data_IF_904908538047
#
_entry.id   IF_904908538047
#
_cell.length_a   1.000
_cell.length_b   1.000
_cell.length_c   1.000
_cell.angle_alpha   90.00
_cell.angle_beta   90.00
_cell.angle_gamma   90.00
#
_symmetry.space_group_name_H-M   'P 1'
#
loop_
_entity.id
_entity.type
_entity.pdbx_description
1 polymer ?
#
# COMPACT_ATOMS: atom_id res chain seq x y z
N UNK A 1 -14.28 -0.49 -25.99
CA UNK A 1 -14.76 -0.66 -24.78
C UNK A 1 -15.61 -1.35 -24.42
N UNK A 2 -15.49 -2.44 -23.86
CA UNK A 2 -16.62 -3.58 -23.46
C UNK A 2 -17.51 -2.39 -22.38
N UNK A 3 -19.29 -2.73 -22.48
CA UNK A 3 -19.94 -1.59 -21.92
C UNK A 3 -19.41 -1.60 -20.19
N UNK A 4 -18.86 -3.10 -20.12
CA UNK A 4 -18.43 -3.10 -18.23
C UNK A 4 -17.38 -1.78 -17.62
N UNK A 5 -16.57 -1.73 -19.14
CA UNK A 5 -15.46 -0.77 -18.65
C UNK A 5 -15.71 0.47 -19.02
N UNK A 6 -17.01 0.96 -19.54
CA UNK A 6 -17.40 2.19 -19.61
C UNK A 6 -18.22 2.34 -18.00
N UNK A 7 -18.98 1.29 -17.75
CA UNK A 7 -19.73 1.24 -16.63
C UNK A 7 -18.71 1.59 -15.10
N UNK A 8 -17.93 1.01 -15.11
CA UNK A 8 -16.53 1.21 -14.23
C UNK A 8 -16.37 2.73 -14.09
N UNK A 9 -15.67 3.42 -15.59
CA UNK A 9 -15.32 4.72 -15.77
C UNK A 9 -16.35 5.71 -15.20
N UNK A 10 -17.44 5.92 -15.69
CA UNK A 10 -18.48 6.58 -15.32
C UNK A 10 -18.79 6.78 -13.83
N UNK A 11 -18.51 5.38 -13.38
CA UNK A 11 -18.70 5.38 -11.83
C UNK A 11 -17.27 5.90 -11.07
N UNK A 12 -16.30 5.88 -11.38
CA UNK A 12 -15.17 6.71 -11.15
C UNK A 12 -15.19 8.44 -10.93
N UNK A 13 -15.74 8.91 -11.79
CA UNK A 13 -16.06 10.13 -12.31
C UNK A 13 -17.33 10.50 -11.25
N UNK A 14 -18.75 9.55 -10.87
CA UNK A 14 -19.21 10.06 -9.97
C UNK A 14 -18.86 10.11 -8.38
N UNK A 15 -17.99 10.15 -8.00
CA UNK A 15 -17.58 9.95 -6.63
C UNK A 15 -17.37 10.96 -5.99
N UNK A 16 -17.06 12.56 -6.72
CA UNK A 16 -16.89 13.60 -6.36
C UNK A 16 -17.88 14.14 -5.85
N UNK A 17 -18.16 14.43 -4.47
CA UNK A 17 -18.88 15.24 -3.54
C UNK A 17 -18.16 16.07 -2.40
N UNK A 18 -18.69 17.02 -2.22
CA UNK A 18 -17.47 18.24 -0.83
C UNK A 18 -17.58 17.99 0.41
N UNK A 19 -18.86 17.38 0.57
CA UNK A 19 -19.13 16.99 2.07
C UNK A 19 -18.24 15.80 2.70
N UNK A 20 -17.29 15.35 3.51
CA UNK A 20 -16.78 14.26 4.59
C UNK A 20 -17.99 13.12 4.15
N UNK A 21 -17.97 11.98 3.65
CA UNK A 21 -18.99 10.59 3.20
C UNK A 21 -17.58 9.63 2.99
N UNK A 22 -18.82 8.47 2.53
CA UNK A 22 -18.22 7.35 2.66
C UNK A 22 -19.17 6.57 1.72
N UNK A 23 -18.25 6.32 0.21
CA UNK A 23 -19.25 5.27 -0.80
C UNK A 23 -18.75 4.04 -0.57
N UNK A 24 -19.22 3.22 -1.16
CA UNK A 24 -19.13 2.12 -1.58
C UNK A 24 -19.89 1.44 -2.55
N UNK A 25 -18.69 0.61 -3.45
CA UNK A 25 -19.46 -0.04 -4.71
C UNK A 25 -19.13 -1.33 -4.61
N UNK A 26 -20.10 -1.82 -5.20
CA UNK A 26 -19.98 -3.80 -5.18
C UNK A 26 -19.18 -3.70 -6.52
N UNK A 27 -18.59 -4.91 -7.18
CA UNK A 27 -18.37 -5.32 -8.85
C UNK A 27 -19.34 -5.51 -8.92
N UNK A 28 -20.24 -5.63 -10.04
CA UNK A 28 -21.38 -6.45 -10.60
C UNK A 28 -20.80 -7.68 -10.79
N UNK A 29 -21.92 -8.63 -10.56
CA UNK A 29 -21.08 -10.09 -10.43
C UNK A 29 -20.83 -10.24 -12.09
N UNK A 30 -21.20 -9.85 -13.23
CA UNK A 30 -21.61 -9.90 -14.43
C UNK A 30 -19.87 -10.00 -15.01
N UNK A 31 -19.13 -8.77 -14.17
CA UNK A 31 -17.73 -8.65 -14.32
C UNK A 31 -17.07 -8.98 -13.89
N UNK A 32 -17.16 -9.69 -12.01
CA UNK A 32 -16.39 -10.25 -11.07
C UNK A 32 -16.92 -10.27 -9.72
N UNK A 33 -16.00 -9.72 -8.75
CA UNK A 33 -16.55 -10.05 -7.73
C UNK A 33 -15.51 -9.03 -6.79
N UNK A 34 -15.81 -8.30 -5.74
CA UNK A 34 -14.97 -7.03 -4.91
C UNK A 34 -16.10 -6.48 -4.19
N UNK A 35 -14.96 -4.97 -3.62
CA UNK A 35 -15.82 -3.85 -3.36
C UNK A 35 -14.60 -2.85 -3.88
N UNK A 36 -15.32 -1.95 -3.91
CA UNK A 36 -14.54 -0.65 -3.69
C UNK A 36 -15.20 0.33 -2.77
N UNK A 37 -14.38 0.72 -2.10
CA UNK A 37 -14.61 1.94 -1.36
C UNK A 37 -13.88 3.18 -1.12
N UNK A 38 -14.51 4.69 -1.25
CA UNK A 38 -13.98 5.91 -1.09
C UNK A 38 -14.68 6.20 0.30
N UNK A 39 -13.42 7.51 0.74
CA UNK A 39 -13.69 7.94 2.32
C UNK A 39 -13.03 9.10 1.50
N UNK A 40 -13.91 10.54 1.46
CA UNK A 40 -13.65 11.62 1.40
C UNK A 40 -13.24 12.05 2.90
N UNK A 41 -12.23 12.94 3.42
CA UNK A 41 -12.01 13.58 4.51
C UNK A 41 -11.73 15.25 4.77
N UNK A 42 -11.31 15.41 5.50
CA UNK A 42 -11.11 17.16 5.97
C UNK A 42 -10.01 17.77 4.45
N UNK A 43 -10.43 19.07 3.68
CA UNK A 43 -8.98 19.55 3.15
C UNK A 43 -9.14 18.85 1.59
N UNK A 44 -10.14 17.73 1.45
CA UNK A 44 -10.11 17.22 0.20
C UNK A 44 -9.67 15.68 0.07
N UNK A 45 -9.01 14.98 0.81
CA UNK A 45 -8.31 13.75 0.93
C UNK A 45 -9.18 13.04 0.75
N UNK A 46 -9.11 12.27 -0.65
CA UNK A 46 -9.39 10.89 -0.40
C UNK A 46 -8.95 9.44 -0.24
N UNK A 47 -9.22 9.09 0.67
CA UNK A 47 -8.86 7.49 0.96
C UNK A 47 -9.64 6.32 0.13
N UNK A 48 -9.10 5.45 -0.56
CA UNK A 48 -9.35 4.48 -1.56
C UNK A 48 -9.44 3.89 -0.84
N UNK A 49 -9.78 1.85 -0.50
CA UNK A 49 -9.79 0.55 -0.43
C UNK A 49 -10.34 -0.12 -1.64
N UNK A 50 -9.52 -0.68 -2.25
CA UNK A 50 -9.79 -1.57 -3.80
C UNK A 50 -9.63 -3.27 -3.45
N UNK A 51 -10.63 -3.97 -3.45
CA UNK A 51 -10.21 -5.24 -3.67
C UNK A 51 -11.54 -5.75 -4.73
N UNK A 52 -10.46 -6.43 -6.00
CA UNK A 52 -11.55 -7.12 -6.82
C UNK A 52 -10.80 -8.18 -7.55
N UNK A 53 -11.89 -8.68 -7.86
CA UNK A 53 -11.11 -10.08 -8.99
C UNK A 53 -11.95 -9.87 -10.42
N UNK A 54 -11.50 -10.21 -11.23
CA UNK A 54 -12.27 -9.78 -12.50
C UNK A 54 -12.18 -11.63 -13.32
N UNK A 55 -13.46 -11.56 -13.95
CA UNK A 55 -13.46 -12.75 -14.56
C UNK A 55 -12.84 -12.48 -16.02
N UNK A 56 -13.03 -11.46 -16.29
CA UNK A 56 -12.42 -11.88 -18.09
C UNK A 56 -11.27 -10.35 -17.60
N UNK A 57 -10.24 -10.13 -18.54
CA UNK A 57 -9.32 -9.09 -18.68
C UNK A 57 -10.14 -8.00 -18.51
N UNK A 58 -9.61 -6.89 -17.78
CA UNK A 58 -10.47 -5.78 -17.86
C UNK A 58 -9.17 -4.38 -18.51
N UNK A 59 -10.37 -3.41 -19.35
CA UNK A 59 -9.23 -2.37 -19.78
C UNK A 59 -10.04 -1.28 -18.82
N UNK A 60 -9.62 -0.35 -18.07
CA UNK A 60 -10.19 0.76 -17.73
C UNK A 60 -9.54 1.75 -17.85
N UNK A 61 -9.79 2.86 -18.25
CA UNK A 61 -9.36 4.13 -18.79
C UNK A 61 -10.39 5.32 -18.35
N UNK A 62 -9.72 6.48 -17.23
CA UNK A 62 -10.13 7.23 -16.65
C UNK A 62 -9.04 8.48 -16.76
N UNK A 63 -9.82 10.08 -16.50
CA UNK A 63 -9.07 10.80 -16.41
C UNK A 63 -7.97 10.95 -15.50
N UNK A 64 -6.72 11.78 -15.60
CA UNK A 64 -6.22 11.75 -14.75
C UNK A 64 -6.40 13.63 -14.00
N UNK A 65 -6.23 13.41 -12.94
CA UNK A 65 -6.29 15.09 -12.36
C UNK A 65 -4.98 15.40 -11.71
N UNK A 66 -4.35 16.71 -12.07
CA UNK A 66 -3.57 17.45 -11.55
C UNK A 66 -3.40 18.41 -10.84
N UNK A 67 -4.56 17.72 -9.71
CA UNK A 67 -5.13 18.75 -9.17
C UNK A 67 -4.70 17.94 -7.45
N UNK A 68 -4.25 16.69 -8.26
CA UNK A 68 -3.92 15.31 -6.46
C UNK A 68 -2.52 14.75 -6.78
N UNK A 69 -1.81 14.77 -5.74
CA UNK A 69 -0.60 14.37 -5.11
C UNK A 69 -1.57 12.35 -5.03
N UNK A 70 -1.04 11.60 -5.62
CA UNK A 70 -1.42 10.14 -5.59
C UNK A 70 -0.03 9.79 -4.62
N UNK A 71 -1.03 8.43 -4.01
CA UNK A 71 -0.20 7.69 -2.70
C UNK A 71 -0.71 6.06 -3.52
N UNK A 72 -0.35 5.42 -4.00
CA UNK A 72 -0.58 3.89 -3.92
C UNK A 72 0.00 2.69 -3.41
N UNK A 73 -0.51 1.83 -2.41
CA UNK A 73 -0.42 0.55 -1.99
C UNK A 73 -0.86 -0.98 -2.60
N UNK A 74 0.14 -0.99 -3.24
CA UNK A 74 0.13 -2.62 -3.58
C UNK A 74 0.10 -4.19 -2.63
N UNK A 75 -1.37 -4.45 -1.99
CA UNK A 75 -1.15 -5.14 -0.74
C UNK A 75 -1.44 -6.68 -1.28
N UNK A 76 -1.55 -7.28 -2.70
CA UNK A 76 -1.78 -8.04 -3.15
C UNK A 76 -1.69 -8.54 -4.78
N UNK A 77 -1.84 -8.66 -5.60
CA UNK A 77 -1.27 -9.41 -7.10
C UNK A 77 -1.16 -7.76 -7.57
N UNK A 78 0.13 -7.45 -8.05
CA UNK A 78 0.66 -6.36 -9.11
C UNK A 78 -0.18 -5.68 -9.88
N UNK A 79 0.25 -4.32 -9.81
CA UNK A 79 -0.61 -3.25 -10.81
C UNK A 79 0.43 -3.03 -11.80
N UNK A 80 -0.38 -2.70 -13.34
CA UNK A 80 0.10 -1.74 -14.12
C UNK A 80 -0.87 -1.02 -14.98
N UNK A 81 -0.28 0.78 -14.57
CA UNK A 81 -1.47 1.14 -15.52
C UNK A 81 -0.12 2.18 -16.72
N UNK A 82 -0.69 2.93 -17.76
CA UNK A 82 -0.32 3.92 -18.15
C UNK A 82 -0.58 5.20 -18.42
N UNK A 83 -0.18 5.88 -19.54
CA UNK A 83 -0.62 7.14 -19.95
C UNK A 83 -1.17 7.40 -21.17
N UNK A 84 -2.41 7.36 -21.40
CA UNK A 84 -2.30 7.81 -22.73
C UNK A 84 -1.66 8.86 -23.40
N UNK A 85 -0.73 8.60 -24.58
CA UNK A 85 0.28 9.73 -25.32
C UNK A 85 1.53 9.79 -24.65
N UNK A 86 1.76 9.33 -23.63
CA UNK A 86 2.89 9.15 -23.05
C UNK A 86 3.18 7.56 -23.02
N UNK A 87 5.12 7.67 -23.39
CA UNK A 87 5.37 6.14 -23.52
C UNK A 87 5.67 5.93 -21.71
N UNK A 88 4.93 6.10 -21.14
CA UNK A 88 5.26 6.05 -19.33
C UNK A 88 4.32 4.48 -19.37
N UNK A 89 4.71 3.80 -18.46
CA UNK A 89 3.95 3.00 -17.97
C UNK A 89 4.22 2.97 -16.57
N UNK A 90 3.62 2.41 -15.25
CA UNK A 90 4.01 2.57 -14.07
C UNK A 90 3.44 1.29 -13.60
N UNK A 91 4.29 0.25 -13.13
CA UNK A 91 3.84 -1.10 -12.56
C UNK A 91 4.32 -0.81 -10.84
N UNK A 92 3.51 -1.30 -10.12
CA UNK A 92 4.04 -1.42 -8.24
C UNK A 92 3.22 -3.21 -8.73
N UNK A 93 4.38 -3.90 -7.47
CA UNK A 93 4.43 -5.21 -7.26
C UNK A 93 3.80 -5.15 -6.27
N UNK A 94 3.33 -6.79 -5.47
CA UNK A 94 2.82 -6.80 -4.02
C UNK A 94 3.85 -6.42 -2.99
N UNK A 95 3.34 -5.61 -2.24
CA UNK A 95 4.02 -4.89 -0.91
C UNK A 95 5.03 -3.64 -1.39
N UNK A 96 4.50 -3.29 -2.75
CA UNK A 96 5.97 -1.63 -2.92
C UNK A 96 4.08 -0.64 -2.84
N UNK A 97 4.64 -0.06 -2.79
CA UNK A 97 3.66 1.58 -3.19
C UNK A 97 4.44 2.30 -4.45
N UNK A 98 3.80 3.39 -4.63
CA UNK A 98 4.22 4.48 -5.43
C UNK A 98 3.30 5.75 -5.29
N UNK A 99 4.14 7.38 -5.00
CA UNK A 99 4.20 8.37 -5.08
C UNK A 99 4.33 9.29 -6.35
N UNK A 100 3.57 9.88 -7.06
CA UNK A 100 3.42 10.61 -7.91
C UNK A 100 2.45 12.25 -7.88
N UNK A 101 2.71 12.76 -8.56
CA UNK A 101 1.81 13.98 -9.04
C UNK A 101 1.02 13.54 -10.26
N UNK A 102 -0.09 14.20 -10.34
CA UNK A 102 -1.23 13.81 -11.34
C UNK A 102 -0.55 14.69 -12.35
N UNK A 103 -1.11 14.21 -13.72
CA UNK A 103 -1.02 14.57 -14.81
C UNK A 103 -2.61 14.90 -15.88
N UNK A 104 -2.37 15.78 -16.43
CA UNK A 104 -3.32 16.12 -17.52
C UNK A 104 -3.44 14.50 -18.53
N UNK A 105 -4.66 13.61 -18.54
CA UNK A 105 -4.69 13.08 -19.75
C UNK A 105 -5.27 11.74 -19.11
N UNK A 106 -5.40 10.79 -19.84
CA UNK A 106 -6.40 9.43 -19.85
C UNK A 106 -5.10 8.61 -19.27
N UNK A 107 -5.15 8.07 -18.04
CA UNK A 107 -4.75 6.25 -17.74
C UNK A 107 -5.67 5.63 -18.07
N UNK A 108 -4.88 4.19 -18.57
CA UNK A 108 -5.32 3.00 -18.90
C UNK A 108 -4.82 2.06 -17.90
N UNK A 109 -5.59 1.27 -17.16
CA UNK A 109 -5.20 -0.27 -16.25
C UNK A 109 -5.92 -0.91 -17.30
N UNK A 110 -5.19 -2.18 -16.88
CA UNK A 110 -5.08 -3.45 -17.50
C UNK A 110 -5.36 -4.33 -16.04
N UNK A 111 -6.54 -4.98 -15.53
CA UNK A 111 -6.72 -5.60 -14.48
C UNK A 111 -6.70 -7.25 -14.89
N UNK A 112 -5.88 -8.38 -15.01
CA UNK A 112 -6.08 -9.74 -15.67
C UNK A 112 -7.26 -10.38 -14.90
N UNK A 113 -7.67 -11.24 -15.74
CA UNK A 113 -8.58 -12.58 -15.02
C UNK A 113 -7.86 -13.05 -14.08
N UNK A 114 -8.90 -13.12 -13.67
CA UNK A 114 -8.43 -13.98 -12.00
C UNK A 114 -7.39 -13.66 -11.12
N UNK A 115 -6.94 -12.39 -11.33
CA UNK A 115 -5.99 -12.15 -10.48
C UNK A 115 -6.68 -11.22 -9.08
N UNK A 116 -6.48 -11.11 -7.66
CA UNK A 116 -6.99 -10.79 -6.86
C UNK A 116 -6.25 -9.72 -6.33
N UNK A 117 -7.04 -8.55 -7.09
CA UNK A 117 -6.30 -7.24 -6.80
C UNK A 117 -6.73 -6.88 -5.50
N UNK A 118 -5.52 -6.04 -4.59
CA UNK A 118 -5.97 -5.45 -3.43
C UNK A 118 -5.24 -4.71 -3.38
N UNK A 119 -5.56 -2.99 -3.23
CA UNK A 119 -4.49 -1.95 -3.03
C UNK A 119 -5.71 -0.92 -2.32
N UNK A 120 -4.82 -0.29 -1.95
CA UNK A 120 -5.42 1.26 -0.77
C UNK A 120 -4.38 2.69 -1.64
N UNK A 121 -5.59 3.65 -1.79
CA UNK A 121 -4.95 4.74 -2.51
C UNK A 121 -5.00 6.32 -1.71
N UNK A 122 -4.01 6.88 -1.97
CA UNK A 122 -4.35 7.89 -1.38
C UNK A 122 -4.21 8.76 -2.23
N UNK A 123 -5.52 10.15 -2.40
CA UNK A 123 -5.17 11.33 -3.47
C UNK A 123 -5.64 12.56 -2.14
N UNK A 124 -4.09 13.25 -2.46
CA UNK A 124 -4.11 14.74 -1.70
C UNK A 124 -4.49 15.84 -2.71
N UNK A 125 -5.00 16.65 -2.26
CA UNK A 125 -4.82 17.94 -3.11
C UNK A 125 -3.72 18.52 -3.17
N UNK A 126 -3.16 18.92 -4.30
CA UNK A 126 -1.21 19.67 -4.28
C UNK A 126 -1.17 20.51 -3.33
N UNK A 127 -2.62 21.63 -3.39
CA UNK A 127 -2.24 22.90 -2.68
C UNK A 127 -1.92 22.37 -0.99
N UNK A 128 -3.13 21.61 -0.60
CA UNK A 128 -2.87 20.91 0.23
C UNK A 128 -1.47 19.99 1.05
N UNK A 129 -0.99 19.41 0.20
CA UNK A 129 -0.07 18.49 0.37
C UNK A 129 1.47 19.32 0.46
N UNK A 130 1.20 20.75 -0.47
CA UNK A 130 2.14 21.49 -0.43
C UNK A 130 2.56 22.39 0.82
N UNK A 131 1.32 22.84 1.41
CA UNK A 131 1.23 23.12 2.77
C UNK A 131 1.35 22.57 3.92
N UNK A 132 1.32 21.14 3.48
CA UNK A 132 1.87 20.40 4.68
C UNK A 132 3.32 20.34 5.08
N UNK A 133 4.31 20.20 3.41
CA UNK A 133 5.23 20.20 3.82
C UNK A 133 5.89 21.76 4.71
N UNK A 134 5.23 22.75 3.92
CA UNK A 134 5.62 24.01 4.26
C UNK A 134 5.75 24.11 6.24
N UNK A 135 4.72 23.30 6.36
CA UNK A 135 3.72 23.83 8.30
C UNK A 135 5.44 22.79 9.01
N UNK A 136 6.05 22.21 8.16
CA UNK A 136 6.91 21.29 8.89
C UNK A 136 8.62 21.18 8.22
N UNK A 137 8.67 21.72 6.98
CA UNK A 137 10.03 21.91 6.40
C UNK A 137 10.68 23.54 6.23
N UNK A 138 11.84 23.27 6.15
CA UNK A 138 12.44 24.47 5.73
C UNK A 138 12.40 24.66 4.33
N UNK A 139 12.71 26.39 3.89
CA UNK A 139 12.09 26.59 2.35
C UNK A 139 13.30 26.03 1.39
N UNK A 140 14.35 25.47 2.42
CA UNK A 140 15.08 25.05 0.75
C UNK A 140 14.89 23.43 0.94
N UNK A 141 14.85 22.73 2.08
CA UNK A 141 14.19 21.53 1.92
C UNK A 141 13.09 21.49 1.06
N UNK A 142 11.93 22.06 1.41
CA UNK A 142 11.00 21.98 0.53
C UNK A 142 11.25 22.44 -1.05
N UNK A 143 12.10 23.21 -1.45
CA UNK A 143 12.36 23.27 -2.64
C UNK A 143 12.74 21.89 -3.37
N UNK A 144 13.37 21.02 -2.58
CA UNK A 144 14.07 19.66 -2.96
C UNK A 144 13.05 18.65 -3.38
N UNK A 145 11.95 18.59 -1.98
CA UNK A 145 10.76 17.55 -2.23
C UNK A 145 9.85 17.50 -2.71
N UNK A 146 9.60 19.09 -3.17
CA UNK A 146 8.80 19.29 -4.30
C UNK A 146 9.10 19.19 -5.43
N UNK A 147 10.41 19.50 -5.83
CA UNK A 147 11.11 18.83 -7.43
C UNK A 147 10.96 17.05 -7.23
N UNK A 148 11.57 16.38 -6.37
CA UNK A 148 11.50 14.99 -6.76
C UNK A 148 10.38 14.34 -6.44
N UNK A 149 8.97 15.13 -5.56
CA UNK A 149 7.76 14.22 -5.55
C UNK A 149 6.90 15.13 -6.51
N UNK A 150 6.89 16.25 -7.10
CA UNK A 150 6.12 16.71 -8.35
C UNK A 150 6.61 16.13 -9.51
N UNK A 151 7.68 16.05 -9.71
CA UNK A 151 7.98 16.12 -10.90
C UNK A 151 8.62 14.10 -11.51
N UNK A 152 8.59 12.96 -10.20
CA UNK A 152 8.62 12.02 -10.93
C UNK A 152 7.81 10.72 -9.92
N UNK A 153 8.15 9.88 -10.25
CA UNK A 153 7.40 8.47 -9.64
C UNK A 153 8.69 8.32 -8.68
N UNK A 154 7.70 8.43 -7.25
CA UNK A 154 9.08 7.40 -6.23
C UNK A 154 8.29 6.53 -5.85
N UNK A 155 9.13 5.09 -6.09
CA UNK A 155 8.91 3.85 -5.37
C UNK A 155 9.58 3.69 -4.13
N UNK A 156 8.37 2.75 -3.21
CA UNK A 156 8.99 2.04 -2.05
C UNK A 156 8.35 0.84 -1.55
N UNK A 157 9.14 0.15 -0.73
CA UNK A 157 8.37 -0.63 -0.21
C UNK A 157 7.24 -1.20 1.02
N UNK A 158 6.01 -1.61 1.03
CA UNK A 158 5.27 -1.36 2.12
C UNK A 158 5.98 -1.95 3.62
N UNK A 159 6.43 -0.86 4.19
CA UNK A 159 6.92 -1.27 5.70
C UNK A 159 5.86 -2.03 6.44
N UNK A 160 6.13 -3.16 7.32
CA UNK A 160 5.06 -3.44 8.48
C UNK A 160 3.92 -2.62 9.44
N UNK A 161 4.97 -1.23 9.38
CA UNK A 161 4.03 -0.24 10.11
C UNK A 161 3.33 0.47 9.21
N UNK A 162 3.75 0.63 8.32
CA UNK A 162 2.34 1.09 7.11
C UNK A 162 1.42 0.18 6.78
N UNK A 163 1.52 -1.10 6.65
CA UNK A 163 0.57 -2.40 6.64
C UNK A 163 -0.21 -1.92 7.92
N UNK A 164 0.09 -2.02 8.80
CA UNK A 164 -0.77 -1.98 10.31
C UNK A 164 -1.16 -0.68 9.88
N UNK A 165 -0.73 0.54 10.06
CA UNK A 165 -1.80 1.91 9.83
C UNK A 165 -3.05 1.88 8.86
N UNK A 166 -2.50 1.10 7.64
CA UNK A 166 -3.42 1.06 6.60
C UNK A 166 -4.26 0.25 7.13
N UNK A 167 -4.18 -0.87 7.95
CA UNK A 167 -5.10 -2.01 8.25
C UNK A 167 -6.25 -1.16 9.37
N UNK A 168 -5.52 -0.21 10.08
CA UNK A 168 -5.88 0.26 11.28
C UNK A 168 -7.55 1.25 10.37
N UNK A 169 -6.84 2.38 9.16
CA UNK A 169 -7.73 3.53 8.74
C UNK A 169 -9.49 2.61 8.40
N UNK A 170 -9.31 1.18 8.25
CA UNK A 170 -10.51 0.03 8.20
C UNK A 170 -11.54 0.37 9.55
N UNK A 171 -10.44 0.22 10.88
CA UNK A 171 -11.82 0.45 11.52
C UNK A 171 -12.53 2.12 11.99
N UNK A 172 -12.44 2.97 11.26
CA UNK A 172 -12.80 4.33 11.21
C UNK A 172 -14.48 4.50 11.65
N UNK A 173 -15.26 2.93 10.92
CA UNK A 173 -16.50 3.16 11.35
C UNK A 173 -16.80 2.58 12.79
N UNK A 174 -16.33 1.99 13.56
CA UNK A 174 -16.34 2.28 14.89
C UNK A 174 -16.47 3.51 15.49
N UNK A 175 -16.15 4.25 15.13
CA UNK A 175 -15.94 5.38 15.63
C UNK A 175 -17.19 6.40 15.56
N UNK A 176 -18.05 7.12 15.98
CA UNK A 176 -19.26 7.62 15.92
C UNK A 176 -18.93 8.80 15.04
N UNK A 177 -20.10 9.24 14.21
CA UNK A 177 -20.31 10.62 13.59
C UNK A 177 -18.33 11.09 13.12
N UNK A 178 -18.46 12.49 13.33
CA UNK A 178 -17.17 13.01 13.06
C UNK A 178 -15.88 12.78 13.75
N UNK A 179 -16.05 11.51 14.76
CA UNK A 179 -14.95 11.19 15.82
C UNK A 179 -14.00 10.13 14.59
N UNK A 180 -14.83 9.67 13.60
CA UNK A 180 -13.93 8.81 12.51
C UNK A 180 -13.20 8.91 11.54
N UNK A 181 -14.06 10.20 11.14
CA UNK A 181 -13.01 11.10 9.92
C UNK A 181 -11.51 11.88 11.03
N UNK A 182 -12.27 12.34 12.28
CA UNK A 182 -10.93 12.84 13.17
C UNK A 182 -9.61 11.62 13.63
N UNK A 183 -10.27 10.25 13.27
CA UNK A 183 -9.48 9.37 13.57
C UNK A 183 -8.59 9.03 12.26
N UNK A 184 -9.82 9.05 11.04
CA UNK A 184 -8.97 9.29 9.72
C UNK A 184 -7.59 10.09 9.29
N UNK A 185 -7.95 11.34 9.60
CA UNK A 185 -6.99 12.55 9.47
C UNK A 185 -5.77 12.41 10.80
N UNK A 186 -5.57 11.70 11.33
CA UNK A 186 -4.72 10.90 12.64
C UNK A 186 -4.02 10.13 11.90
N UNK A 187 -4.47 9.16 11.03
CA UNK A 187 -3.75 7.93 10.91
C UNK A 187 -2.98 8.22 9.24
N UNK A 188 -3.62 9.68 8.61
CA UNK A 188 -2.88 10.07 7.20
C UNK A 188 -1.68 10.56 7.79
N UNK A 189 -1.85 11.39 8.95
CA UNK A 189 -0.50 12.60 8.75
C UNK A 189 0.24 11.38 9.55
N UNK A 190 -0.24 10.47 10.73
CA UNK A 190 0.99 9.01 11.00
C UNK A 190 1.62 8.13 9.36
N UNK A 191 0.83 7.94 8.80
CA UNK A 191 0.98 7.05 7.31
C UNK A 191 1.87 8.09 6.73
N UNK A 192 1.67 9.67 6.34
CA UNK A 192 2.29 10.55 5.81
C UNK A 192 3.73 10.77 5.96
N UNK A 193 3.63 11.02 7.39
CA UNK A 193 5.09 11.58 8.08
C UNK A 193 6.13 10.11 8.10
N UNK A 194 5.61 8.89 7.94
CA UNK A 194 6.82 7.76 7.86
C UNK A 194 6.74 6.89 6.14
N UNK A 195 5.83 7.88 5.61
CA UNK A 195 6.23 7.41 3.51
C UNK A 195 6.91 8.12 3.44
N UNK A 196 6.96 9.67 3.55
CA UNK A 196 7.49 10.21 3.46
C UNK A 196 9.00 10.38 3.79
N UNK A 197 9.09 9.61 4.97
CA UNK A 197 10.55 9.50 5.72
C UNK A 197 11.59 9.03 4.03
N UNK A 198 10.53 7.23 3.95
CA UNK A 198 11.35 6.55 3.24
C UNK A 198 11.58 7.38 1.90
N UNK A 199 10.29 8.15 1.45
CA UNK A 199 10.45 7.99 -0.10
C UNK A 199 11.55 9.64 -0.23
N UNK A 200 11.79 10.34 0.94
CA UNK A 200 12.76 11.60 1.30
C UNK A 200 13.89 11.10 1.28
N UNK A 201 14.08 9.54 1.85
CA UNK A 201 15.51 8.94 2.49
C UNK A 201 15.74 9.66 3.91
N UNK A 202 15.17 10.15 4.32
CA UNK A 202 15.39 10.96 5.61
C UNK A 202 14.87 9.57 6.75
N UNK A 203 16.58 9.96 7.81
CA UNK A 203 16.14 9.04 8.82
C UNK A 203 15.46 9.26 9.88
N UNK A 204 14.44 8.22 9.68
CA UNK A 204 13.38 8.48 10.46
C UNK A 204 14.17 7.51 12.23
N UNK A 205 14.38 9.04 12.83
CA UNK A 205 14.66 8.21 14.30
C UNK A 205 13.60 7.67 15.44
N UNK A 206 12.52 6.72 14.60
CA UNK A 206 12.29 5.79 15.78
C UNK A 206 13.28 5.23 16.53
N UNK A 207 13.35 5.48 17.70
CA UNK A 207 14.05 5.17 18.90
C UNK A 207 15.13 4.10 18.95
N UNK A 208 16.31 4.20 19.02
CA UNK A 208 17.25 3.42 18.59
C UNK A 208 17.97 2.66 17.96
N UNK A 209 19.21 3.41 17.43
CA UNK A 209 20.11 2.57 16.80
C UNK A 209 20.19 1.45 15.90
N UNK A 210 19.53 1.57 14.78
CA UNK A 210 20.15 0.73 13.72
C UNK A 210 19.54 1.49 12.28
N UNK A 211 20.34 2.23 12.15
CA UNK A 211 20.71 3.39 10.60
C UNK A 211 20.70 1.74 9.82
N UNK A 212 19.60 1.20 9.21
CA UNK A 212 19.79 0.24 8.07
C UNK A 212 19.65 0.80 7.24
N UNK A 213 20.27 0.32 5.67
CA UNK A 213 20.77 0.94 4.55
C UNK A 213 19.51 0.32 3.85
N UNK A 214 19.24 1.03 2.50
CA UNK A 214 18.16 0.51 1.69
C UNK A 214 18.40 -1.02 1.42
N UNK A 215 19.79 -1.16 1.15
CA UNK A 215 20.20 -2.37 0.88
C UNK A 215 20.16 -3.54 1.90
N UNK A 216 20.02 -3.25 2.99
CA UNK A 216 19.77 -3.91 4.25
C UNK A 216 18.67 -4.33 4.35
N UNK A 217 17.45 -3.15 4.65
CA UNK A 217 16.12 -3.78 4.66
C UNK A 217 15.88 -4.30 3.34
N UNK A 218 16.34 -3.94 1.70
CA UNK A 218 15.80 -5.21 1.21
C UNK A 218 15.54 -6.52 0.84
N UNK A 219 17.32 -6.86 1.90
CA UNK A 219 17.48 -8.23 2.14
C UNK A 219 16.69 -8.77 3.84
N UNK A 220 16.11 -7.48 4.34
CA UNK A 220 15.65 -8.45 5.37
C UNK A 220 13.71 -8.83 4.88
N UNK A 221 13.27 -7.80 4.14
CA UNK A 221 12.23 -8.04 3.23
C UNK A 221 12.51 -9.69 2.20
N UNK A 222 13.48 -10.02 2.08
CA UNK A 222 13.81 -10.99 0.99
C UNK A 222 13.86 -12.52 2.15
N UNK A 223 14.37 -11.94 2.87
CA UNK A 223 14.19 -13.19 4.15
C UNK A 223 12.82 -13.30 4.85
N UNK A 224 11.94 -12.59 4.86
CA UNK A 224 10.46 -12.74 5.32
C UNK A 224 9.98 -13.69 4.22
N UNK A 225 10.59 -13.01 2.94
CA UNK A 225 9.44 -13.74 1.68
C UNK A 225 9.94 -14.91 1.56
N UNK A 226 11.36 -15.26 1.98
CA UNK A 226 11.43 -16.81 1.73
C UNK A 226 11.29 -17.71 3.13
N UNK A 227 10.83 -17.56 4.08
CA UNK A 227 10.03 -17.77 4.92
C UNK A 227 8.78 -18.17 4.65
N UNK A 228 7.94 -17.07 4.71
CA UNK A 228 6.72 -17.23 3.51
C UNK A 228 6.26 -18.71 2.87
N UNK A 229 7.62 -18.47 1.96
CA UNK A 229 7.81 -19.83 0.95
C UNK A 229 7.73 -20.72 1.40
N UNK A 230 8.04 -20.87 2.38
CA UNK A 230 9.17 -22.21 3.08
C UNK A 230 8.58 -22.60 4.41
N UNK A 231 7.42 -22.22 4.73
CA UNK A 231 7.02 -21.75 5.76
C UNK A 231 7.06 -23.26 7.07
N UNK A 232 6.65 -24.70 6.06
CA UNK A 232 6.72 -25.71 6.87
C UNK A 232 8.35 -26.20 7.21
N UNK A 233 9.47 -25.66 6.39
CA UNK A 233 10.66 -26.56 6.38
C UNK A 233 11.56 -24.81 6.41
N UNK A 234 11.03 -24.08 7.48
CA UNK A 234 11.71 -22.62 7.45
C UNK A 234 13.10 -22.76 7.57
N UNK A 235 14.45 -21.92 6.57
CA UNK A 235 15.66 -21.80 7.06
C UNK A 235 16.12 -21.37 8.22
N UNK A 236 17.06 -21.79 8.72
CA UNK A 236 17.99 -21.54 9.79
C UNK A 236 17.95 -19.51 9.99
N UNK A 237 18.50 -19.11 10.88
CA UNK A 237 18.91 -17.70 10.70
C UNK A 237 20.41 -17.75 9.82
N UNK A 238 21.15 -18.70 10.08
CA UNK A 238 22.18 -19.20 9.09
C UNK A 238 22.35 -19.41 7.94
N UNK A 239 21.64 -20.39 7.26
CA UNK A 239 21.19 -20.55 6.00
C UNK A 239 20.24 -18.94 5.47
N UNK A 240 19.37 -18.25 6.28
CA UNK A 240 18.69 -16.93 5.71
C UNK A 240 19.78 -15.97 5.86
N UNK A 241 20.23 -16.01 6.20
CA UNK A 241 21.93 -14.91 6.02
C UNK A 241 22.62 -14.92 5.16
N UNK A 242 23.28 -16.21 4.91
CA UNK A 242 23.75 -16.79 3.53
C UNK A 242 23.32 -15.89 2.18
N UNK A 243 21.71 -16.53 2.26
CA UNK A 243 20.51 -16.37 1.16
C UNK A 243 20.58 -14.51 0.91
N UNK A 244 20.78 -14.06 1.82
CA UNK A 244 19.99 -12.31 1.40
C UNK A 244 20.99 -11.20 1.95
N UNK A 245 22.20 -12.48 1.64
CA UNK A 245 23.84 -11.60 1.93
C UNK A 245 24.15 -10.78 3.09
N UNK A 246 23.28 -11.19 4.35
CA UNK A 246 23.87 -10.47 5.26
C UNK A 246 24.65 -11.13 6.28
N UNK A 247 25.16 -10.54 7.69
CA UNK A 247 25.74 -11.40 8.50
C UNK A 247 25.04 -11.90 9.34
N UNK A 248 24.40 -12.74 10.26
CA UNK A 248 23.87 -13.07 10.87
C UNK A 248 23.05 -12.31 12.00
N UNK A 249 23.97 -10.97 12.33
CA UNK A 249 23.58 -10.17 13.52
C UNK A 249 22.96 -8.87 12.72
N UNK A 250 23.35 -8.81 11.45
CA UNK A 250 22.25 -7.56 10.63
C UNK A 250 21.06 -8.17 10.46
N UNK A 251 20.82 -9.73 10.13
CA UNK A 251 19.93 -10.41 9.82
C UNK A 251 19.19 -10.13 11.01
N UNK A 252 19.25 -10.81 11.92
CA UNK A 252 17.79 -11.02 13.27
C UNK A 252 18.15 -9.47 13.84
N UNK A 253 19.54 -8.54 14.13
CA UNK A 253 19.10 -7.13 14.59
C UNK A 253 17.68 -6.64 13.73
N UNK A 254 18.42 -6.66 12.41
CA UNK A 254 17.46 -5.99 11.36
C UNK A 254 15.88 -6.48 11.02
N UNK A 255 15.61 -7.89 11.28
CA UNK A 255 14.39 -8.25 11.41
C UNK A 255 13.80 -8.31 12.50
N UNK A 256 14.39 -8.32 13.74
CA UNK A 256 13.56 -8.27 15.10
C UNK A 256 13.16 -6.45 15.21
N UNK A 257 14.19 -5.69 14.72
CA UNK A 257 14.00 -4.09 14.14
C UNK A 257 12.45 -4.02 13.32
N UNK A 258 12.89 -4.44 12.35
CA UNK A 258 11.86 -3.87 11.26
C UNK A 258 10.40 -4.58 11.48
N UNK A 259 10.58 -5.92 11.92
CA UNK A 259 8.80 -6.71 11.68
C UNK A 259 8.40 -6.69 13.38
N UNK A 260 8.93 -5.68 14.68
CA UNK A 260 9.08 -5.79 15.81
C UNK A 260 9.09 -7.27 16.62
N UNK A 261 9.78 -8.67 16.31
CA UNK A 261 9.27 -9.64 16.68
C UNK A 261 11.03 -10.10 15.91
N UNK A 262 11.81 -11.56 17.03
CA UNK A 262 12.41 -12.34 16.23
C UNK A 262 12.19 -13.20 14.91
N UNK A 263 13.12 -13.75 14.39
CA UNK A 263 12.85 -14.38 13.46
C UNK A 263 12.11 -15.59 13.97
N UNK A 264 12.32 -16.49 14.75
CA UNK A 264 12.19 -17.42 15.20
C UNK A 264 10.33 -17.26 15.93
N UNK A 265 10.04 -16.31 16.17
CA UNK A 265 8.67 -15.93 16.82
C UNK A 265 7.98 -15.68 15.43
N UNK A 266 8.34 -15.12 14.97
CA UNK A 266 7.37 -14.84 13.23
C UNK A 266 7.49 -16.44 12.74
N UNK A 267 8.16 -17.26 12.86
CA UNK A 267 8.00 -18.51 12.31
C UNK A 267 6.70 -19.57 12.78
N UNK A 268 6.82 -19.27 13.74
CA UNK A 268 5.97 -19.41 15.14
C UNK A 268 4.56 -19.15 14.94
N UNK A 269 4.57 -17.88 14.58
CA UNK A 269 3.47 -17.17 14.14
C UNK A 269 2.64 -17.53 13.11
N UNK A 270 3.35 -17.75 12.27
CA UNK A 270 3.12 -17.77 11.00
C UNK A 270 2.16 -19.28 11.05
N UNK A 271 3.47 -20.13 11.67
CA UNK A 271 2.79 -21.73 11.43
C UNK A 271 1.59 -21.84 11.99
N UNK A 272 1.21 -20.90 13.30
CA UNK A 272 -0.19 -21.19 14.50
C UNK A 272 -0.91 -20.38 13.28
N UNK A 273 -1.02 -19.70 12.48
CA UNK A 273 -2.09 -18.93 11.69
C UNK A 273 -2.50 -19.40 10.45
N UNK A 274 -1.94 -20.50 9.98
CA UNK A 274 -1.64 -21.06 9.12
C UNK A 274 -2.45 -22.80 9.61
N UNK A 275 -1.94 -23.03 10.56
CA UNK A 275 -2.33 -24.26 11.37
C UNK A 275 -4.19 -24.15 11.65
N UNK A 276 -4.41 -22.20 12.36
CA UNK A 276 -5.45 -22.37 12.35
C UNK A 276 -6.39 -22.49 11.38
N UNK A 277 -5.85 -21.69 10.59
CA UNK A 277 -6.95 -21.38 9.27
C UNK A 277 -7.31 -23.12 8.42
N UNK A 278 -5.96 -23.87 8.06
CA UNK A 278 -6.69 -25.45 7.61
C UNK A 278 -7.36 -25.91 8.77
N UNK A 279 -7.64 -25.63 10.06
CA UNK A 279 -8.49 -26.17 10.97
C UNK A 279 -10.14 -25.69 10.58
N UNK A 280 -10.09 -24.47 10.41
CA UNK A 280 -11.27 -23.72 10.36
C UNK A 280 -11.84 -24.19 8.60
N UNK A 281 -10.95 -24.45 7.85
CA UNK A 281 -11.51 -25.17 6.64
C UNK A 281 -12.03 -26.33 6.68
N UNK A 282 -12.15 -26.98 7.44
CA UNK A 282 -12.72 -28.03 8.02
C UNK A 282 -12.11 -29.56 7.48
N UNK A 283 -11.10 -29.66 6.79
CA UNK A 283 -10.66 -31.10 5.79
C UNK A 283 -9.33 -31.68 6.42
N UNK A 284 -8.89 -31.08 7.89
CA UNK A 284 -7.75 -31.26 8.93
C UNK A 284 -8.12 -31.62 10.02
N UNK A 285 -7.45 -32.53 10.83
CA UNK A 285 -8.11 -32.73 12.01
C UNK A 285 -6.36 -32.31 12.76
N UNK A 286 -6.59 -32.58 14.17
CA UNK A 286 -5.66 -31.38 15.41
C UNK A 286 -3.77 -32.65 15.09
N UNK A 287 -4.29 -34.05 14.76
CA UNK A 287 -3.29 -34.85 14.26
C UNK A 287 -2.53 -34.93 12.52
N UNK A 288 -3.37 -33.96 12.38
CA UNK A 288 -2.83 -34.09 10.50
C UNK A 288 -1.93 -32.53 10.07
N UNK A 289 -2.61 -31.50 11.60
CA UNK A 289 -1.57 -30.14 11.01
C UNK A 289 -0.74 -30.03 11.56
#
# INVERSE_FOLDING_TARGET
MSHSSLYLTNLYNDLITNTPQTITMDIPSEVGQGQISQTKIKHGVILSDWKMCYQSDMNVQGPVSREYMQIIFCLNDGISWGIMNENRSITIQKNESCIYAGHDGTEYICYKKDSNFSFKSIKIPIPYFLQLLADYFDGQEITVYEKKLLNGIAKVSVTPIMEQILSETSKFSQYRGGLGYLYLDGKLLELLSIYLGEVLELDILMGKNISMSRTERTAIMEAKRIIDSQLAFAPSCEELSQQVHLSLTKLTRGFSSFYGMPIHQYVIEQRLTQAAQLLLDGDWNVGEV
#
